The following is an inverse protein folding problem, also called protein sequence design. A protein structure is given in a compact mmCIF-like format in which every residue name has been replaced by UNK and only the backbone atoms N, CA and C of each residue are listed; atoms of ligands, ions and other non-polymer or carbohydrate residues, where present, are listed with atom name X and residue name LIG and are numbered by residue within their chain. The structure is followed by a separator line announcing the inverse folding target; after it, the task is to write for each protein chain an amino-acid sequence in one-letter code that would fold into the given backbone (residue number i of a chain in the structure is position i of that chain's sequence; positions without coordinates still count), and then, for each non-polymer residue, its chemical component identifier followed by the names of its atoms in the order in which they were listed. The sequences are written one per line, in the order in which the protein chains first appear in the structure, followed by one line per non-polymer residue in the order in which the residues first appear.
data_IF_070269103353
#
_entry.id   IF_070269103353
#
_cell.length_a   1.000
_cell.length_b   1.000
_cell.length_c   1.000
_cell.angle_alpha   90.00
_cell.angle_beta   90.00
_cell.angle_gamma   90.00
#
_symmetry.space_group_name_H-M   'P 1'
#
loop_
_entity.id
_entity.type
_entity.pdbx_description
1 polymer ?
#
# COMPACT_ATOMS: atom_id res chain seq x y z
N UNK A 1 1.61 -7.21 18.53
CA UNK A 1 1.32 -7.74 17.10
C UNK A 1 1.02 -6.54 15.96
N UNK A 2 1.88 -6.94 14.63
CA UNK A 2 1.61 -6.03 13.67
C UNK A 2 1.38 -6.77 12.67
N UNK A 3 0.15 -5.87 12.23
CA UNK A 3 -0.92 -6.57 10.73
C UNK A 3 -0.21 -5.95 9.79
N UNK A 4 -0.45 -6.26 8.39
CA UNK A 4 -0.24 -6.05 7.51
C UNK A 4 -1.69 -5.87 6.66
N UNK A 5 -1.94 -4.68 5.90
CA UNK A 5 -2.89 -4.93 5.18
C UNK A 5 -2.73 -4.46 3.68
N UNK A 6 -2.39 -5.17 3.08
CA UNK A 6 -2.54 -5.69 1.55
C UNK A 6 -4.63 -5.04 0.57
N UNK A 7 -3.93 -4.11 0.24
CA UNK A 7 -5.15 -3.17 -0.50
C UNK A 7 -5.33 -3.18 -1.63
N UNK A 8 -6.33 -3.60 -2.58
CA UNK A 8 -6.16 -3.78 -3.38
C UNK A 8 -7.00 -2.14 -4.39
N UNK A 9 -7.39 -1.27 -3.19
CA UNK A 9 -8.02 0.22 -3.27
C UNK A 9 -7.56 0.81 -2.02
N UNK A 10 -6.87 2.21 -2.07
CA UNK A 10 -6.39 2.58 -1.29
C UNK A 10 -6.10 4.52 -1.38
N UNK A 11 -6.50 5.44 -1.09
CA UNK A 11 -6.39 6.67 -1.42
C UNK A 11 -5.00 7.06 -1.52
N UNK A 12 -4.40 7.51 -2.91
CA UNK A 12 -2.95 7.93 -3.57
C UNK A 12 -3.11 9.24 -4.14
N UNK A 13 -2.02 9.77 -4.75
CA UNK A 13 -1.88 10.81 -5.19
C UNK A 13 -2.71 11.32 -6.65
N UNK A 14 -3.13 9.50 -7.75
CA UNK A 14 -3.86 10.10 -8.56
C UNK A 14 -5.04 10.00 -8.28
N UNK A 15 -6.28 9.20 -7.18
CA UNK A 15 -7.28 9.50 -6.92
C UNK A 15 -7.30 9.29 -5.12
N UNK A 16 -7.33 10.17 -4.71
CA UNK A 16 -7.40 10.32 -3.60
C UNK A 16 -8.81 9.97 -2.76
N UNK A 17 -9.97 9.44 -3.05
CA UNK A 17 -10.98 8.86 -2.76
C UNK A 17 -10.81 7.53 -2.64
N UNK A 18 -10.72 7.11 -3.44
CA UNK A 18 -10.42 5.56 -3.68
C UNK A 18 -10.47 4.73 -2.82
N UNK A 19 -11.13 4.10 -2.55
CA UNK A 19 -11.11 3.25 -1.08
C UNK A 19 -10.67 3.95 0.15
N UNK A 20 -11.17 5.50 0.52
CA UNK A 20 -10.82 6.13 1.57
C UNK A 20 -11.53 5.49 3.08
N UNK A 21 -12.80 4.43 3.04
CA UNK A 21 -13.42 3.93 4.11
C UNK A 21 -12.11 2.81 4.69
N UNK A 22 -11.18 2.17 4.02
CA UNK A 22 -10.46 1.49 4.30
C UNK A 22 -8.93 2.34 4.90
N UNK A 23 -8.74 3.68 4.44
CA UNK A 23 -7.98 4.18 5.26
C UNK A 23 -8.08 4.10 6.22
N UNK A 24 -9.56 5.39 6.61
CA UNK A 24 -10.15 5.27 8.20
C UNK A 24 -10.10 4.25 8.62
N UNK A 25 -10.47 3.39 8.00
CA UNK A 25 -10.32 1.79 9.00
C UNK A 25 -9.15 1.17 9.43
N UNK A 26 -8.34 1.53 8.69
CA UNK A 26 -6.50 1.32 9.56
C UNK A 26 -6.36 2.88 10.47
N UNK A 27 -7.13 3.83 10.27
CA UNK A 27 -6.55 5.38 11.14
C UNK A 27 -7.42 4.26 12.71
N UNK A 28 -8.46 4.18 12.41
CA UNK A 28 -9.53 3.07 13.89
C UNK A 28 -8.64 2.57 14.36
N UNK A 29 -7.65 1.42 13.35
CA UNK A 29 -7.38 -0.09 13.66
C UNK A 29 -6.21 0.13 14.59
N UNK A 30 -5.56 1.51 13.77
CA UNK A 30 -4.11 1.76 14.53
C UNK A 30 -3.78 2.94 15.95
N UNK A 31 -4.83 2.50 16.52
CA UNK A 31 -5.83 2.89 17.84
C UNK A 31 -4.94 1.59 19.02
N UNK A 32 -4.79 0.46 18.47
CA UNK A 32 -5.45 -0.35 19.42
C UNK A 32 -3.68 -1.33 18.90
N UNK A 33 -3.45 -1.41 17.76
CA UNK A 33 -1.97 -2.13 17.05
C UNK A 33 -1.31 -1.72 16.19
N UNK A 34 -0.18 -2.00 15.59
CA UNK A 34 0.44 -1.59 14.72
C UNK A 34 0.19 -1.44 13.18
N UNK A 35 -0.32 -1.49 12.37
CA UNK A 35 -0.86 -1.22 11.28
C UNK A 35 0.10 -0.90 9.76
N UNK A 36 0.57 -1.61 9.15
CA UNK A 36 1.76 -1.54 7.83
C UNK A 36 0.15 -1.57 6.65
N UNK A 37 -0.06 -0.51 5.93
CA UNK A 37 -0.71 -0.87 4.57
C UNK A 37 0.00 -0.90 3.36
N UNK A 38 0.20 -1.73 2.59
CA UNK A 38 0.44 -1.75 1.02
C UNK A 38 -0.08 -1.84 -0.17
N UNK A 39 -0.19 -1.04 -0.76
CA UNK A 39 -0.85 -0.76 -1.81
C UNK A 39 -0.31 -0.68 -3.13
N UNK A 40 -0.66 -0.87 -3.86
CA UNK A 40 0.22 -0.91 -5.61
C UNK A 40 -0.48 0.26 -6.42
N UNK A 41 -0.46 1.08 -6.97
CA UNK A 41 -1.39 1.92 -7.75
C UNK A 41 -0.26 1.78 -9.44
N UNK A 42 -1.34 1.58 -10.11
CA UNK A 42 -0.77 1.16 -11.75
C UNK A 42 -0.87 2.86 -12.23
N UNK A 43 0.22 3.34 -12.67
CA UNK A 43 -0.15 4.21 -13.33
C UNK A 43 0.79 4.49 -15.31
N UNK A 44 0.57 5.60 -15.58
CA UNK A 44 1.04 5.71 -16.93
C UNK A 44 2.50 6.09 -17.44
N UNK A 45 2.90 7.00 -16.52
CA UNK A 45 4.38 8.05 -16.13
C UNK A 45 4.89 8.02 -14.69
N UNK A 46 6.30 7.81 -14.23
CA UNK A 46 7.12 8.25 -12.95
C UNK A 46 6.62 6.98 -11.66
N UNK A 47 7.59 5.89 -12.10
CA UNK A 47 7.37 4.90 -11.18
C UNK A 47 8.00 5.65 -9.91
N UNK A 48 7.27 5.26 -8.95
CA UNK A 48 8.03 5.90 -7.52
C UNK A 48 7.73 4.72 -5.87
N UNK A 49 8.52 5.23 -5.19
CA UNK A 49 7.67 4.28 -3.89
C UNK A 49 7.39 5.65 -3.05
N UNK A 50 6.38 5.41 -2.32
CA UNK A 50 6.22 7.01 -1.11
C UNK A 50 6.00 6.13 0.18
N UNK A 51 6.41 5.64 1.65
CA UNK A 51 6.22 5.49 2.38
C UNK A 51 5.65 6.53 3.38
N UNK A 52 4.67 6.85 4.14
CA UNK A 52 3.38 7.70 4.45
C UNK A 52 3.41 7.13 6.17
N UNK A 53 4.08 8.06 7.02
CA UNK A 53 3.90 7.65 8.50
C UNK A 53 2.77 8.47 8.76
N UNK A 54 1.91 7.76 8.93
CA UNK A 54 0.08 8.47 9.75
C UNK A 54 0.37 8.86 10.81
N UNK A 55 0.60 8.36 11.85
CA UNK A 55 0.71 7.88 13.25
C UNK A 55 2.17 7.28 13.88
N UNK A 56 2.23 7.26 14.77
CA UNK A 56 3.15 5.94 15.87
C UNK A 56 2.90 4.70 15.32
N UNK A 57 1.68 4.38 15.15
CA UNK A 57 1.18 2.82 14.45
C UNK A 57 0.91 2.73 13.24
N UNK A 58 0.55 3.43 12.45
CA UNK A 58 -0.27 3.94 11.11
C UNK A 58 1.20 4.08 10.07
N UNK A 59 1.76 3.09 8.96
CA UNK A 59 2.74 3.11 7.99
C UNK A 59 1.81 3.15 6.54
N UNK A 60 1.76 3.71 5.61
CA UNK A 60 1.61 3.54 4.65
C UNK A 60 2.32 3.27 3.45
N UNK A 61 2.24 2.78 3.08
CA UNK A 61 3.31 1.89 1.38
C UNK A 61 3.00 1.94 0.24
N UNK A 62 3.12 2.79 -0.51
CA UNK A 62 2.35 2.98 -1.99
C UNK A 62 3.70 3.00 -2.81
N UNK A 63 3.21 1.84 -3.45
CA UNK A 63 3.56 1.64 -4.65
C UNK A 63 3.73 1.94 -6.21
N UNK A 64 4.03 2.75 -6.44
CA UNK A 64 3.30 3.48 -7.88
C UNK A 64 4.42 2.71 -8.70
N UNK A 65 3.67 1.91 -9.89
CA UNK A 65 4.44 1.32 -10.82
C UNK A 65 3.64 1.65 -12.34
N UNK A 66 4.37 0.94 -13.43
CA UNK A 66 3.42 1.39 -14.70
C UNK A 66 2.92 0.47 -14.81
N UNK A 67 1.94 0.91 -15.55
CA UNK A 67 0.79 0.52 -16.21
C UNK A 67 1.02 -0.46 -17.43
N UNK A 68 1.00 -1.73 -17.75
CA UNK A 68 1.18 -2.42 -18.49
C UNK A 68 -0.52 -3.81 -18.70
N UNK A 69 0.03 -4.71 -19.21
CA UNK A 69 -0.60 -5.49 -19.52
C UNK A 69 -1.26 -6.21 -17.92
N UNK A 70 -2.49 -6.53 -17.94
CA UNK A 70 -3.35 -7.57 -16.95
C UNK A 70 -2.34 -8.53 -16.17
N UNK A 71 -1.13 -9.64 -17.06
CA UNK A 71 -0.48 -10.63 -16.60
C UNK A 71 0.55 -10.11 -15.86
N UNK A 72 1.37 -8.76 -16.41
CA UNK A 72 2.44 -8.76 -16.44
C UNK A 72 1.86 -7.60 -14.69
N UNK A 73 0.90 -6.50 -14.62
CA UNK A 73 0.22 -5.98 -13.30
C UNK A 73 0.58 -7.32 -12.28
N UNK A 74 -0.57 -8.39 -12.60
CA UNK A 74 -0.70 -9.33 -11.43
C UNK A 74 0.80 -9.89 -11.02
N UNK A 75 2.00 -10.50 -11.97
CA UNK A 75 3.50 -10.55 -11.39
C UNK A 75 3.66 -9.35 -10.35
N UNK A 76 3.44 -8.04 -11.36
CA UNK A 76 4.22 -7.06 -10.23
C UNK A 76 3.63 -6.46 -8.95
N UNK A 77 2.52 -7.02 -9.05
CA UNK A 77 1.55 -6.94 -7.56
C UNK A 77 1.70 -7.86 -6.67
N UNK A 78 1.98 -9.00 -7.11
CA UNK A 78 2.62 -10.14 -6.13
C UNK A 78 4.22 -10.32 -6.05
N UNK A 79 4.97 -9.24 -6.76
CA UNK A 79 6.35 -9.29 -6.92
C UNK A 79 6.59 -8.20 -5.66
N UNK A 80 6.06 -7.05 -5.69
CA UNK A 80 5.99 -6.26 -5.11
C UNK A 80 5.87 -6.23 -3.05
N UNK A 81 4.83 -7.37 -3.30
CA UNK A 81 4.25 -7.35 -1.82
C UNK A 81 5.32 -8.61 -1.71
N UNK A 82 5.83 -9.61 -2.30
CA UNK A 82 6.95 -10.28 -1.72
C UNK A 82 7.98 -9.42 -0.88
N UNK A 83 8.44 -7.91 -2.03
CA UNK A 83 9.57 -7.53 -1.19
C UNK A 83 9.27 -6.78 -0.18
N UNK A 84 8.21 -6.14 0.08
CA UNK A 84 7.62 -6.07 1.34
C UNK A 84 7.33 -7.10 2.22
N UNK A 85 7.15 -8.15 2.19
CA UNK A 85 7.41 -8.90 3.45
C UNK A 85 8.84 -9.13 3.88
N UNK A 86 9.76 -9.18 2.72
CA UNK A 86 11.06 -9.48 2.88
C UNK A 86 11.81 -8.04 3.88
N UNK A 87 11.31 -7.11 3.57
CA UNK A 87 11.82 -5.90 4.80
C UNK A 87 11.25 -5.54 5.93
N UNK A 88 10.09 -6.32 6.17
CA UNK A 88 9.48 -6.67 7.31
C UNK A 88 9.84 -7.70 8.39
N UNK A 89 9.92 -8.87 8.01
CA UNK A 89 10.89 -10.14 8.55
C UNK A 89 12.07 -9.26 8.94
N UNK A 90 12.77 -9.22 9.35
CA UNK A 90 13.85 -8.59 10.26
C UNK A 90 13.60 -8.63 11.16
#
# INVERSE_FOLDING_TARGET
MNVIWLCSWYPNQVDKFRGDFIQRQAIAVSALLRVDVVHVVFVEENERTESKIVNENLTEHLYYRRNQNKLLNLRTLLSVHQIFFKSVSY
#
